data_IF_142690694569
#
_entry.id   IF_142690694569
#
_cell.length_a   1.000
_cell.length_b   1.000
_cell.length_c   1.000
_cell.angle_alpha   90.00
_cell.angle_beta   90.00
_cell.angle_gamma   90.00
#
_symmetry.space_group_name_H-M   'P 1'
#
loop_
_entity.id
_entity.type
_entity.pdbx_description
1 polymer ?
#
# COMPACT_ATOMS: atom_id res chain seq x y z
N UNK A 1 -7.63 -13.61 54.79
CA UNK A 1 -7.88 -14.01 53.19
C UNK A 1 -7.80 -13.08 52.42
N UNK A 2 -7.13 -12.19 52.43
CA UNK A 2 -6.68 -10.99 51.82
C UNK A 2 -6.59 -11.66 49.98
N UNK A 3 -7.80 -10.80 48.84
CA UNK A 3 -8.06 -11.54 47.71
C UNK A 3 -6.73 -10.99 46.49
N UNK A 4 -5.74 -11.93 46.91
CA UNK A 4 -4.77 -11.82 45.02
C UNK A 4 -5.53 -10.76 43.78
N UNK A 5 -5.51 -9.54 44.17
CA UNK A 5 -5.87 -9.01 42.77
C UNK A 5 -4.70 -9.14 42.06
N UNK A 6 -5.09 -10.20 41.15
CA UNK A 6 -4.23 -10.56 39.92
C UNK A 6 -3.68 -8.95 38.74
N UNK A 7 -2.69 -8.41 39.00
CA UNK A 7 -2.43 -7.66 38.08
C UNK A 7 -2.20 -8.08 36.69
N UNK A 8 -3.30 -8.63 35.83
CA UNK A 8 -3.62 -8.43 34.39
C UNK A 8 -3.74 -6.94 34.16
N UNK A 9 -2.37 -6.43 33.85
CA UNK A 9 -2.46 -4.94 33.26
C UNK A 9 -4.13 -4.75 32.13
N UNK A 10 -4.76 -3.93 33.06
CA UNK A 10 -5.96 -3.67 32.22
C UNK A 10 -5.47 -2.57 31.39
N UNK A 11 -5.02 -2.94 30.12
CA UNK A 11 -5.10 -2.13 29.12
C UNK A 11 -5.79 -1.23 28.80
N UNK A 12 -5.93 0.05 29.07
CA UNK A 12 -7.42 0.91 28.33
C UNK A 12 -7.21 0.80 26.96
N UNK A 13 -8.77 1.18 26.52
CA UNK A 13 -9.04 1.27 24.89
C UNK A 13 -8.28 2.12 24.45
N UNK A 14 -7.57 3.10 25.05
CA UNK A 14 -6.43 4.03 24.00
C UNK A 14 -5.26 3.56 24.05
N UNK A 15 -5.05 2.47 25.03
CA UNK A 15 -3.68 2.13 25.02
C UNK A 15 -3.89 0.64 23.85
N UNK A 16 -4.10 0.26 23.51
CA UNK A 16 -4.70 -0.60 22.40
C UNK A 16 -5.30 0.03 21.17
N UNK A 17 -5.55 1.37 21.31
CA UNK A 17 -5.83 2.08 19.75
C UNK A 17 -4.46 2.68 19.50
N UNK A 18 -3.44 3.01 20.55
CA UNK A 18 -2.13 3.52 20.27
C UNK A 18 -0.95 2.55 19.41
N UNK A 19 -1.15 1.51 20.26
CA UNK A 19 -0.58 0.41 19.62
C UNK A 19 -1.32 -0.41 18.08
N UNK A 20 -2.41 -0.59 17.97
CA UNK A 20 -3.29 -0.13 16.85
C UNK A 20 -2.77 0.15 15.60
N UNK A 21 -2.84 1.69 15.85
CA UNK A 21 -2.42 2.91 15.13
C UNK A 21 -1.20 2.32 15.03
N UNK A 22 -0.25 2.42 15.65
CA UNK A 22 1.48 2.39 15.47
C UNK A 22 1.65 1.07 14.40
N UNK A 23 1.32 0.22 14.65
CA UNK A 23 1.11 -0.85 14.11
C UNK A 23 0.90 -1.33 12.41
N UNK A 24 -0.11 0.01 12.32
CA UNK A 24 -0.85 0.37 11.11
C UNK A 24 0.34 0.95 10.25
N UNK A 25 0.72 2.24 10.92
CA UNK A 25 2.18 3.34 10.24
C UNK A 25 3.13 2.10 9.95
N UNK A 26 3.39 0.90 10.73
CA UNK A 26 4.91 0.34 10.39
C UNK A 26 4.56 -0.83 9.36
N UNK A 27 3.17 -1.53 8.92
CA UNK A 27 2.64 -2.29 8.13
C UNK A 27 1.89 -1.55 6.84
N UNK A 28 2.16 -0.23 6.70
CA UNK A 28 1.69 0.93 5.50
C UNK A 28 2.56 0.98 5.32
N UNK A 29 4.25 1.75 6.01
CA UNK A 29 5.43 1.38 5.65
C UNK A 29 6.01 0.24 4.55
N UNK A 30 6.06 -0.77 5.29
CA UNK A 30 6.19 -2.01 4.83
C UNK A 30 5.23 -2.25 3.10
N UNK A 31 4.31 -2.10 3.39
CA UNK A 31 3.49 -2.15 2.24
C UNK A 31 3.60 -1.25 1.18
N UNK A 32 4.33 0.36 1.41
CA UNK A 32 4.51 1.12 0.50
C UNK A 32 5.61 0.47 -0.11
N UNK A 33 7.00 0.21 0.24
CA UNK A 33 7.94 -0.59 -0.86
C UNK A 33 7.99 -1.42 -1.50
N UNK A 34 6.79 -2.39 -0.41
CA UNK A 34 6.55 -3.78 -1.30
C UNK A 34 6.15 -3.59 -2.16
N UNK A 35 5.06 -2.91 -2.49
CA UNK A 35 3.97 -2.50 -2.99
C UNK A 35 5.16 -1.86 -4.84
N UNK A 36 6.08 -0.86 -4.30
CA UNK A 36 7.17 -0.37 -5.40
C UNK A 36 7.62 -1.26 -6.35
N UNK A 37 8.27 -2.62 -5.26
CA UNK A 37 9.08 -3.33 -5.27
C UNK A 37 8.01 -4.60 -6.64
N UNK A 38 7.13 -5.00 -5.82
CA UNK A 38 6.27 -6.03 -6.93
C UNK A 38 5.44 -5.49 -7.69
N UNK A 39 5.28 -3.84 -7.90
CA UNK A 39 4.65 -3.53 -9.64
C UNK A 39 5.83 -3.27 -10.57
N UNK A 40 7.14 -2.54 -10.22
CA UNK A 40 8.41 -3.18 -10.90
C UNK A 40 8.34 -4.43 -11.56
N UNK A 41 8.40 -5.36 -10.59
CA UNK A 41 8.52 -6.87 -11.18
C UNK A 41 7.30 -7.09 -11.83
N UNK A 42 6.00 -7.01 -11.69
CA UNK A 42 4.49 -7.05 -12.40
C UNK A 42 5.26 -6.61 -13.85
N UNK A 43 5.35 -5.28 -13.86
CA UNK A 43 5.89 -4.79 -15.35
C UNK A 43 6.86 -5.71 -15.75
N UNK A 44 7.81 -5.91 -15.11
CA UNK A 44 9.33 -6.87 -15.74
C UNK A 44 8.87 -8.22 -16.30
N UNK A 45 7.76 -9.13 -15.87
CA UNK A 45 7.29 -10.10 -16.38
C UNK A 45 6.14 -9.91 -17.32
N UNK A 46 5.35 -9.01 -17.54
CA UNK A 46 4.42 -8.76 -18.29
C UNK A 46 5.73 -8.19 -19.57
N UNK A 47 6.45 -7.56 -19.31
CA UNK A 47 7.15 -6.71 -20.74
C UNK A 47 7.79 -7.86 -21.17
N UNK A 48 8.56 -9.06 -20.50
CA UNK A 48 9.89 -10.43 -20.71
C UNK A 48 9.04 -11.04 -21.79
N UNK A 49 7.54 -11.41 -20.86
CA UNK A 49 6.51 -12.51 -21.88
C UNK A 49 5.79 -11.70 -22.93
N UNK A 50 5.69 -10.56 -23.43
CA UNK A 50 4.84 -9.88 -24.33
C UNK A 50 6.07 -10.06 -25.58
N UNK A 51 7.28 -9.92 -25.26
CA UNK A 51 8.24 -10.21 -26.42
C UNK A 51 8.58 -8.62 -27.24
N UNK A 52 9.93 -9.33 -27.85
CA UNK A 52 9.95 -7.82 -28.77
C UNK A 52 9.05 -6.97 -29.34
N UNK A 53 8.90 -5.80 -29.36
CA UNK A 53 7.88 -5.08 -30.16
C UNK A 53 6.11 -5.65 -29.91
N UNK A 54 5.72 -5.97 -29.06
CA UNK A 54 4.46 -7.06 -28.66
C UNK A 54 4.16 -8.20 -29.83
N UNK A 55 5.26 -8.64 -29.89
CA UNK A 55 5.22 -10.15 -31.07
C UNK A 55 4.88 -11.36 -30.07
N UNK A 56 4.99 -11.61 -28.90
CA UNK A 56 4.75 -12.66 -28.41
C UNK A 56 3.70 -13.08 -27.56
N UNK A 57 2.35 -11.71 -27.79
CA UNK A 57 1.53 -11.81 -27.10
C UNK A 57 0.45 -12.81 -26.46
N UNK A 58 0.25 -14.12 -27.36
CA UNK A 58 -0.18 -15.18 -27.45
C UNK A 58 0.94 -15.76 -26.53
N UNK A 59 2.09 -16.46 -25.82
CA UNK A 59 3.16 -16.88 -25.15
C UNK A 59 2.56 -16.01 -23.62
N UNK A 60 2.45 -14.53 -23.69
CA UNK A 60 2.08 -13.76 -22.72
C UNK A 60 1.12 -14.31 -21.99
N UNK A 61 -0.45 -14.45 -22.56
CA UNK A 61 -1.40 -15.12 -22.44
C UNK A 61 -1.75 -16.76 -22.02
N UNK A 62 -0.87 -17.23 -22.49
CA UNK A 62 -0.34 -18.93 -22.04
C UNK A 62 -0.17 -19.16 -20.79
N UNK A 63 1.34 -17.85 -20.67
CA UNK A 63 2.18 -18.13 -19.15
C UNK A 63 1.04 -17.70 -18.27
N UNK A 64 1.00 -16.35 -18.45
CA UNK A 64 0.68 -15.37 -17.08
C UNK A 64 -0.83 -15.45 -17.09
N UNK A 65 -1.76 -16.20 -17.47
CA UNK A 65 -3.44 -16.09 -17.37
C UNK A 65 -3.62 -16.62 -16.33
N UNK A 66 -2.29 -17.74 -15.12
CA UNK A 66 -2.69 -18.56 -14.10
C UNK A 66 -2.17 -17.56 -12.92
N UNK A 67 -0.99 -16.60 -13.59
CA UNK A 67 -0.51 -15.57 -12.63
C UNK A 67 -1.20 -14.51 -12.59
N UNK A 68 -2.02 -14.37 -13.49
CA UNK A 68 -2.25 -12.75 -13.63
C UNK A 68 -3.80 -12.36 -12.46
N UNK A 69 -4.60 -13.32 -11.85
CA UNK A 69 -5.45 -13.36 -10.87
C UNK A 69 -4.92 -12.88 -9.54
N UNK A 70 -4.10 -14.08 -9.27
CA UNK A 70 -3.58 -13.41 -7.72
C UNK A 70 -2.38 -12.33 -8.09
N UNK A 71 -1.73 -11.84 -8.97
CA UNK A 71 -0.84 -10.88 -9.16
C UNK A 71 -1.54 -9.72 -8.79
N UNK A 72 -2.71 -9.53 -9.93
CA UNK A 72 -3.83 -8.11 -9.66
C UNK A 72 -4.45 -8.48 -8.00
N UNK A 73 -4.77 -9.43 -7.75
CA UNK A 73 -5.50 -9.38 -6.40
C UNK A 73 -4.39 -8.83 -5.05
N UNK A 74 -3.39 -9.30 -4.79
CA UNK A 74 -2.00 -8.66 -4.65
C UNK A 74 -1.79 -7.23 -4.87
N UNK A 75 -1.75 -6.95 -5.97
CA UNK A 75 -1.42 -5.63 -6.59
C UNK A 75 -2.70 -4.53 -5.66
N UNK A 76 -4.27 -4.97 -6.07
CA UNK A 76 -5.11 -4.06 -5.46
C UNK A 76 -5.21 -3.99 -4.07
N UNK A 77 -4.87 -5.42 -3.47
CA UNK A 77 -4.58 -5.64 -1.78
C UNK A 77 -3.88 -4.27 -1.29
N UNK A 78 -2.72 -4.46 -1.60
CA UNK A 78 -1.03 -3.65 -1.40
C UNK A 78 -1.85 -1.80 -1.46
N UNK A 79 -2.39 -1.86 -3.01
CA UNK A 79 -2.63 -0.75 -3.47
C UNK A 79 -3.74 0.25 -2.86
N UNK A 80 -4.86 -0.40 -1.88
CA UNK A 80 -5.46 0.12 -1.33
C UNK A 80 -5.05 0.33 0.16
N UNK A 81 -4.52 -0.47 1.22
CA UNK A 81 -3.51 -0.75 2.20
C UNK A 81 -3.02 0.50 1.75
N UNK A 82 -1.86 0.65 1.02
CA UNK A 82 -1.55 2.09 0.76
C UNK A 82 -1.57 3.50 0.69
N UNK A 83 -3.13 3.28 0.06
CA UNK A 83 -3.96 4.34 -0.37
C UNK A 83 -4.44 5.34 1.06
N UNK A 84 -4.92 4.39 1.88
CA UNK A 84 -5.63 4.18 2.97
C UNK A 84 -4.52 4.60 4.00
N UNK A 85 -3.50 4.22 4.47
CA UNK A 85 -2.44 4.59 4.78
C UNK A 85 -1.45 5.61 4.59
N UNK A 86 -1.53 6.07 3.32
CA UNK A 86 -1.11 7.15 2.85
C UNK A 86 -1.71 8.67 3.43
N UNK A 87 -3.41 8.25 3.06
CA UNK A 87 -4.66 9.24 4.06
C UNK A 87 -4.65 9.65 5.08
N UNK A 88 -4.08 8.19 5.89
CA UNK A 88 -3.86 8.70 7.37
C UNK A 88 -3.06 9.49 7.77
N UNK A 89 -1.85 9.74 6.83
CA UNK A 89 -1.09 10.86 7.45
C UNK A 89 -1.69 12.02 6.80
N UNK A 90 -2.59 12.80 6.20
CA UNK A 90 -2.49 13.51 5.51
C UNK A 90 -4.12 13.95 6.87
N UNK A 91 -3.29 15.01 6.94
CA UNK A 91 -4.58 15.61 8.01
C UNK A 91 -5.85 16.18 6.99
N UNK A 92 -6.57 15.59 7.06
CA UNK A 92 -8.46 15.21 6.83
C UNK A 92 -9.49 16.41 7.24
N UNK A 93 -8.98 16.61 8.38
CA UNK A 93 -9.75 18.00 9.29
C UNK A 93 -9.56 18.88 8.84
N UNK A 94 -8.63 19.25 8.08
CA UNK A 94 -8.11 20.34 7.69
C UNK A 94 -8.04 20.32 5.65
N UNK A 95 -9.36 19.64 5.06
CA UNK A 95 -9.35 19.25 3.77
C UNK A 95 -8.62 20.38 2.87
N UNK A 96 -9.10 22.48 3.47
CA UNK A 96 -8.36 23.32 3.01
C UNK A 96 -7.13 23.58 3.05
N UNK A 97 -6.63 22.78 4.10
CA UNK A 97 -4.88 23.15 4.37
C UNK A 97 -4.44 22.09 3.58
N UNK A 98 -5.04 20.63 3.11
CA UNK A 98 -4.73 20.05 2.83
C UNK A 98 -4.74 20.33 0.82
N UNK A 99 -5.62 21.12 1.09
CA UNK A 99 -5.84 21.73 -0.38
C UNK A 99 -4.90 22.77 -1.24
N UNK A 100 -4.30 23.64 0.03
CA UNK A 100 -3.25 24.27 -0.34
C UNK A 100 -1.76 23.65 0.24
N UNK A 101 -2.15 22.71 0.63
CA UNK A 101 -0.42 21.58 0.67
C UNK A 101 -0.58 21.29 -1.22
N UNK A 102 -1.31 20.55 -1.27
CA UNK A 102 -1.04 20.52 -2.66
C UNK A 102 -0.72 20.93 -3.46
N UNK A 103 -1.54 22.61 -3.51
CA UNK A 103 -0.82 23.57 -4.54
C UNK A 103 0.58 24.01 -3.91
N UNK A 104 0.99 23.74 -2.33
CA UNK A 104 2.72 24.11 -1.86
C UNK A 104 3.36 22.60 -2.24
N UNK A 105 2.92 21.58 -2.83
CA UNK A 105 3.63 20.28 -2.97
C UNK A 105 3.69 20.00 -1.46
N UNK A 106 3.21 19.53 -0.69
CA UNK A 106 3.31 18.85 0.45
C UNK A 106 3.40 17.26 -0.06
N UNK A 107 4.45 16.70 0.32
CA UNK A 107 4.36 15.27 0.07
C UNK A 107 3.79 14.08 0.91
N UNK A 108 3.20 14.10 1.58
CA UNK A 108 1.83 13.69 1.67
C UNK A 108 0.75 13.40 0.93
N UNK A 109 0.37 14.76 1.20
CA UNK A 109 -0.81 15.06 0.01
C UNK A 109 -0.19 14.42 -1.28
N UNK A 110 0.76 14.31 -2.09
CA UNK A 110 1.14 14.27 -3.14
C UNK A 110 0.88 12.52 -3.14
N UNK A 111 1.80 11.73 -1.97
CA UNK A 111 1.87 10.48 -2.06
C UNK A 111 0.30 9.97 -2.45
N UNK A 112 -0.47 10.60 -1.31
CA UNK A 112 -1.83 10.50 -1.45
C UNK A 112 -2.55 10.29 -2.18
N UNK A 113 -2.37 11.33 -3.17
CA UNK A 113 -3.08 11.78 -4.46
C UNK A 113 -2.24 10.86 -5.65
N UNK A 114 -0.98 10.48 -5.86
CA UNK A 114 -0.68 9.81 -6.55
C UNK A 114 -1.17 7.77 -6.30
N UNK A 115 -1.36 7.43 -5.33
CA UNK A 115 -1.89 6.10 -4.57
C UNK A 115 -3.31 6.23 -5.15
N UNK A 116 -3.72 7.17 -5.10
CA UNK A 116 -5.43 7.25 -5.02
C UNK A 116 -5.62 6.70 -6.57
N UNK A 117 -4.77 7.81 -7.66
CA UNK A 117 -4.83 7.33 -8.99
C UNK A 117 -4.68 6.67 -9.12
N UNK A 118 -3.49 5.97 -8.67
CA UNK A 118 -2.98 4.64 -9.40
C UNK A 118 -4.30 3.48 -9.09
N UNK A 119 -4.79 3.67 -7.88
CA UNK A 119 -6.14 2.85 -7.59
C UNK A 119 -6.77 3.03 -8.88
N UNK A 120 -7.68 3.65 -8.63
CA UNK A 120 -8.33 4.32 -9.95
C UNK A 120 -8.23 3.61 -11.38
N UNK A 121 -6.95 3.79 -12.10
CA UNK A 121 -6.15 3.50 -12.99
C UNK A 121 -6.23 2.03 -13.00
N UNK A 122 -5.95 0.95 -11.80
CA UNK A 122 -5.73 -0.21 -11.82
C UNK A 122 -7.40 -0.86 -11.72
N UNK A 123 -8.27 -0.01 -11.51
CA UNK A 123 -9.56 -0.87 -11.36
C UNK A 123 -10.33 -0.27 -12.60
N UNK A 124 -9.93 0.74 -13.18
CA UNK A 124 -10.61 1.15 -14.57
C UNK A 124 -10.37 -0.20 -15.50
N UNK A 125 -9.02 -1.20 -15.43
CA UNK A 125 -8.70 -2.28 -16.18
C UNK A 125 -9.22 -3.60 -15.60
N UNK A 126 -9.91 -3.52 -14.57
CA UNK A 126 -10.71 -4.92 -14.33
C UNK A 126 -10.85 -6.12 -14.82
N UNK A 127 -11.95 -5.08 -16.02
CA UNK A 127 -12.72 -6.08 -16.90
C UNK A 127 -11.22 -6.66 -17.72
N UNK A 128 -10.27 -5.94 -18.15
CA UNK A 128 -9.59 -6.08 -19.13
C UNK A 128 -8.81 -7.60 -18.48
N UNK A 129 -8.48 -7.17 -17.53
CA UNK A 129 -7.91 -8.50 -16.67
C UNK A 129 -8.60 -9.60 -16.15
N UNK A 130 -9.50 -9.38 -16.09
CA UNK A 130 -10.80 -10.93 -15.90
C UNK A 130 -10.57 -11.27 -17.12
N UNK A 131 -10.64 -11.19 -18.53
CA UNK A 131 -10.63 -11.68 -19.53
C UNK A 131 -8.81 -12.50 -19.68
N UNK A 132 -8.20 -11.79 -19.40
CA UNK A 132 -6.99 -12.59 -19.39
C UNK A 132 -6.98 -13.59 -18.81
N UNK A 133 -7.31 -13.88 -17.46
CA UNK A 133 -7.67 -14.75 -16.82
C UNK A 133 -8.49 -16.12 -17.19
N UNK A 134 -9.32 -15.46 -18.14
CA UNK A 134 -10.46 -16.34 -18.83
C UNK A 134 -9.71 -17.24 -20.03
N UNK A 135 -8.63 -16.71 -20.16
CA UNK A 135 -7.79 -17.12 -21.60
C UNK A 135 -7.88 -18.55 -22.41
N UNK A 136 -8.34 -19.78 -21.37
CA UNK A 136 -8.15 -20.63 -21.96
C UNK A 136 -9.71 -21.45 -22.02
N UNK A 137 -10.46 -20.43 -21.63
CA UNK A 137 -11.70 -21.10 -21.38
C UNK A 137 -12.98 -20.60 -22.90
N UNK A 138 -12.42 -19.65 -23.22
CA UNK A 138 -13.25 -18.55 -24.21
C UNK A 138 -12.34 -17.89 -25.37
N UNK A 139 -11.92 -19.04 -26.20
CA UNK A 139 -10.57 -18.45 -26.74
C UNK A 139 -11.72 -17.85 -28.49
N UNK A 140 -13.30 -17.87 -28.89
CA UNK A 140 -13.52 -17.51 -29.93
C UNK A 140 -13.85 -16.10 -29.69
N UNK A 141 -15.12 -16.42 -28.27
CA UNK A 141 -15.99 -15.17 -27.82
C UNK A 141 -15.32 -14.03 -27.16
N UNK A 142 -14.54 -14.40 -26.48
CA UNK A 142 -14.05 -13.46 -25.63
C UNK A 142 -12.24 -12.83 -26.14
N UNK A 143 -11.80 -13.48 -27.34
CA UNK A 143 -10.53 -13.01 -27.61
C UNK A 143 -10.89 -13.51 -29.79
N UNK A 144 -11.42 -12.09 -29.98
CA UNK A 144 -11.26 -12.39 -31.69
C UNK A 144 -9.92 -12.18 -32.48
N UNK A 145 -9.67 -13.12 -33.28
CA UNK A 145 -8.48 -12.84 -34.12
C UNK A 145 -8.25 -12.17 -34.37
N UNK A 146 -6.73 -11.47 -33.88
CA UNK A 146 -6.23 -10.10 -34.30
C UNK A 146 -6.74 -8.84 -33.08
N UNK A 147 -7.35 -9.01 -32.63
CA UNK A 147 -7.90 -8.07 -30.77
C UNK A 147 -6.91 -8.41 -29.85
N UNK A 148 -6.01 -8.93 -29.85
CA UNK A 148 -5.32 -9.48 -28.51
C UNK A 148 -4.80 -8.03 -28.36
N UNK A 149 -4.07 -7.29 -29.57
CA UNK A 149 -2.84 -6.14 -29.65
C UNK A 149 -3.56 -5.23 -29.22
N UNK A 150 -4.48 -5.14 -29.76
CA UNK A 150 -5.53 -3.57 -29.45
C UNK A 150 -6.21 -3.84 -27.95
N UNK A 151 -6.29 -4.79 -27.14
CA UNK A 151 -6.79 -5.56 -25.46
C UNK A 151 -5.68 -4.98 -24.95
N UNK A 152 -4.28 -5.47 -25.01
CA UNK A 152 -2.78 -6.09 -24.72
C UNK A 152 -2.48 -4.45 -24.06
N UNK A 153 -2.40 -3.75 -25.26
CA UNK A 153 -1.94 -3.02 -25.28
C UNK A 153 -1.79 -1.73 -24.01
N UNK A 154 -3.10 -1.49 -24.45
CA UNK A 154 -3.32 -0.51 -23.73
C UNK A 154 -3.87 -0.72 -22.47
N UNK A 155 -3.76 -2.30 -21.87
CA UNK A 155 -3.80 -2.83 -20.79
C UNK A 155 -1.76 -2.54 -19.80
N UNK A 156 -1.06 -2.97 -20.67
CA UNK A 156 0.38 -2.75 -20.60
C UNK A 156 0.88 -1.45 -20.65
N UNK A 157 0.12 -0.56 -20.95
CA UNK A 157 0.23 0.60 -20.94
C UNK A 157 -0.35 1.46 -19.54
N UNK A 158 -1.24 1.00 -19.10
CA UNK A 158 -2.05 1.38 -17.94
C UNK A 158 -1.38 0.87 -16.58
N UNK A 159 -1.09 -0.45 -16.68
CA UNK A 159 0.08 -0.99 -15.55
C UNK A 159 1.71 -0.65 -15.40
N UNK A 160 2.24 0.04 -16.49
CA UNK A 160 3.16 0.55 -16.72
C UNK A 160 3.06 2.07 -15.85
N UNK A 161 2.06 2.36 -16.14
CA UNK A 161 1.61 4.03 -15.56
C UNK A 161 1.13 3.63 -14.33
N UNK A 162 1.08 2.58 -13.78
CA UNK A 162 -0.01 2.51 -12.62
C UNK A 162 1.63 2.26 -11.52
N UNK A 163 2.45 1.26 -12.37
CA UNK A 163 3.63 1.24 -11.80
C UNK A 163 5.04 2.60 -11.65
N UNK A 164 5.22 3.91 -12.78
CA UNK A 164 5.83 4.52 -12.50
C UNK A 164 4.68 5.51 -11.44
N UNK A 165 3.26 5.94 -11.03
CA UNK A 165 2.74 6.49 -10.33
C UNK A 165 3.08 5.66 -8.64
N UNK A 166 2.91 4.39 -8.54
CA UNK A 166 3.65 3.87 -7.45
C UNK A 166 5.20 3.83 -6.90
N UNK A 167 6.06 3.81 -8.00
CA UNK A 167 7.37 4.01 -8.19
C UNK A 167 7.76 5.94 -7.22
N UNK A 168 6.89 7.02 -8.24
CA UNK A 168 6.98 8.31 -7.36
C UNK A 168 6.28 8.43 -5.93
N UNK A 169 5.47 7.71 -5.72
CA UNK A 169 4.48 7.74 -4.40
C UNK A 169 5.42 7.17 -3.62
N UNK A 170 6.16 5.94 -4.13
CA UNK A 170 7.13 5.53 -2.83
C UNK A 170 8.15 6.32 -2.48
N UNK A 171 8.99 6.76 -3.77
CA UNK A 171 10.21 7.67 -3.55
C UNK A 171 9.82 9.09 -2.65
N UNK A 172 8.81 9.91 -3.51
CA UNK A 172 7.98 10.76 -2.64
C UNK A 172 7.91 10.66 -0.62
N UNK A 173 7.13 9.55 -0.32
CA UNK A 173 7.05 8.83 1.00
C UNK A 173 8.54 8.73 1.61
N UNK A 174 9.34 8.06 0.79
CA UNK A 174 10.77 7.40 0.95
C UNK A 174 11.53 8.70 1.60
N UNK A 175 11.20 9.78 1.23
CA UNK A 175 12.24 11.28 1.04
C UNK A 175 11.33 11.83 2.37
N UNK A 176 10.32 11.87 3.19
CA UNK A 176 9.75 12.00 4.49
C UNK A 176 9.91 10.65 5.12
N UNK A 177 11.08 10.27 5.85
CA UNK A 177 10.94 9.65 7.13
C UNK A 177 10.56 10.38 8.22
N UNK A 178 9.24 10.58 8.58
CA UNK A 178 8.51 11.60 9.42
C UNK A 178 9.62 10.82 10.52
N UNK A 179 10.10 12.04 10.85
CA UNK A 179 11.06 12.21 12.31
C UNK A 179 10.74 11.33 13.70
N UNK A 180 11.52 10.13 13.98
CA UNK A 180 10.74 9.01 14.82
C UNK A 180 10.40 9.77 16.12
N UNK A 181 9.57 10.30 16.21
CA UNK A 181 9.26 10.87 17.58
C UNK A 181 8.44 9.36 18.60
N UNK A 182 8.68 7.94 17.69
CA UNK A 182 8.26 7.10 18.31
C UNK A 182 9.62 6.52 19.38
N UNK A 183 10.55 6.76 19.00
CA UNK A 183 11.94 6.74 19.87
C UNK A 183 11.97 7.34 21.10
N UNK A 184 11.81 8.86 20.57
CA UNK A 184 11.45 9.74 21.81
C UNK A 184 10.58 9.58 22.83
N UNK A 185 8.79 9.44 22.26
CA UNK A 185 7.96 9.00 23.25
C UNK A 185 7.59 7.85 24.21
N UNK A 186 8.75 6.46 23.20
CA UNK A 186 9.01 5.27 24.18
C UNK A 186 9.92 5.88 24.85
N UNK A 187 11.18 6.46 25.22
CA UNK A 187 11.54 6.95 25.82
C UNK A 187 11.43 7.99 27.03
N UNK A 188 9.99 8.68 26.55
CA UNK A 188 9.86 9.47 27.63
C UNK A 188 8.29 8.11 28.02
N UNK A 189 7.81 7.76 27.62
CA UNK A 189 6.75 6.99 28.70
C UNK A 189 7.79 5.98 29.48
N UNK A 190 8.91 5.61 28.49
CA UNK A 190 9.74 4.47 29.79
C UNK A 190 10.17 5.13 30.89
N UNK A 191 10.74 6.33 30.85
CA UNK A 191 11.28 7.54 31.61
C UNK A 191 10.21 8.07 32.57
N UNK A 192 8.91 7.90 32.28
CA UNK A 192 8.25 8.60 33.23
C UNK A 192 7.20 7.23 34.12
N UNK A 193 6.95 5.88 33.29
CA UNK A 193 7.12 5.17 34.60
C UNK A 193 8.14 4.57 35.22
N UNK A 194 9.28 4.66 35.20
CA UNK A 194 10.36 4.41 35.85
C UNK A 194 10.44 5.32 37.10
N UNK A 195 10.30 6.66 36.33
CA UNK A 195 9.98 8.08 37.80
C UNK A 195 8.98 7.43 38.54
N UNK A 196 7.99 7.09 38.26
CA UNK A 196 6.63 6.98 38.58
C UNK A 196 6.93 5.45 39.71
N UNK A 197 7.58 4.90 39.48
CA UNK A 197 7.93 3.40 40.13
C UNK A 197 8.74 3.75 40.82
N UNK A 198 9.91 4.99 40.90
CA UNK A 198 10.24 5.26 41.98
C UNK A 198 10.02 5.89 43.01
N UNK A 199 9.04 6.80 42.70
CA UNK A 199 8.29 7.50 43.55
C UNK A 199 7.07 6.82 44.73
N UNK A 200 7.11 5.88 44.18
CA UNK A 200 5.93 4.52 45.29
C UNK A 200 6.65 3.95 45.72
N UNK A 201 8.00 3.10 45.07
CA UNK A 201 9.00 2.53 46.16
C UNK A 201 9.50 3.06 46.99
N UNK A 202 9.65 4.59 47.05
CA UNK A 202 10.30 5.47 48.28
C UNK A 202 9.50 6.10 49.29
N UNK A 203 8.00 5.83 49.16
CA UNK A 203 6.76 5.95 50.18
C UNK A 203 6.62 4.79 50.90
N UNK A 204 6.94 3.67 50.70
CA UNK A 204 6.93 2.44 51.11
C UNK A 204 7.99 2.19 51.74
N UNK A 205 9.12 2.73 51.96
CA UNK A 205 9.98 2.55 53.12
C UNK A 205 10.30 3.53 53.77
#
# INVERSE_FOLDING_TARGET
MEEYIDPRANWSTRDVALRVHSGFRVLGLFSHGFLAGFSVWNIIVVYVLAGEQMTTLSNLLQQYHALAYPAQSLLYLLLAVSTVSAFDRVNLAKASMALRGFLTLDPAALASFLYFVALILSLSQQMTSDRINLYPAANTTLWPPGSEQQILRPWIVVNLVVALLVGLAWAVVSTQPDIDYTEGTALWADKDINRTCKYYRRKED
#
